data_IF_039786665485
#
_entry.id   IF_039786665485
#
_cell.length_a   1.000
_cell.length_b   1.000
_cell.length_c   1.000
_cell.angle_alpha   90.00
_cell.angle_beta   90.00
_cell.angle_gamma   90.00
#
_symmetry.space_group_name_H-M   'P 1'
#
loop_
_entity.id
_entity.type
_entity.pdbx_description
1 polymer ?
#
# COMPACT_ATOMS: atom_id res chain seq x y z
N UNK A 1 -25.74 28.08 -24.51
CA UNK A 1 -25.79 27.31 -23.40
C UNK A 1 -24.93 27.50 -22.06
N UNK A 2 -25.66 28.75 -21.06
CA UNK A 2 -24.46 28.83 -20.26
C UNK A 2 -24.80 27.65 -19.38
N UNK A 3 -23.23 27.12 -19.25
CA UNK A 3 -22.97 25.95 -18.15
C UNK A 3 -22.74 27.01 -16.76
N UNK A 4 -23.74 26.87 -15.52
CA UNK A 4 -23.83 27.46 -14.56
C UNK A 4 -22.82 26.62 -13.56
N UNK A 5 -21.69 26.59 -13.25
CA UNK A 5 -20.51 25.80 -12.55
C UNK A 5 -21.23 26.09 -10.88
N UNK A 6 -22.36 25.00 -10.36
CA UNK A 6 -22.76 24.66 -9.26
C UNK A 6 -21.53 24.81 -8.09
N UNK A 7 -21.25 25.90 -7.61
CA UNK A 7 -20.27 25.98 -6.54
C UNK A 7 -20.37 24.87 -5.38
N UNK A 8 -19.00 23.97 -5.34
CA UNK A 8 -19.27 22.93 -4.85
C UNK A 8 -19.38 23.44 -3.49
N UNK A 9 -20.19 23.30 -2.24
CA UNK A 9 -19.95 23.88 -1.40
C UNK A 9 -19.77 23.43 0.22
N UNK A 10 -19.02 21.68 -0.10
CA UNK A 10 -18.52 21.07 0.62
C UNK A 10 -17.12 21.56 1.64
N UNK A 11 -16.57 20.88 2.39
CA UNK A 11 -15.52 22.11 3.43
C UNK A 11 -14.26 20.95 2.82
N UNK A 12 -13.49 22.21 2.26
CA UNK A 12 -12.34 21.65 1.82
C UNK A 12 -11.08 21.37 2.85
N UNK A 13 -10.53 20.37 3.03
CA UNK A 13 -9.14 19.86 3.55
C UNK A 13 -7.80 20.14 2.45
N UNK A 14 -6.82 20.74 2.61
CA UNK A 14 -5.75 21.04 2.06
C UNK A 14 -4.77 20.55 2.73
N UNK A 15 -3.93 19.24 2.31
CA UNK A 15 -3.31 18.11 2.87
C UNK A 15 -1.85 18.20 2.06
N UNK A 16 -1.03 18.54 2.60
CA UNK A 16 0.61 19.18 2.65
C UNK A 16 1.33 17.44 2.19
N UNK A 17 1.65 17.30 0.58
CA UNK A 17 2.07 15.94 0.91
C UNK A 17 1.49 15.06 0.29
N UNK A 18 2.09 14.44 -0.95
CA UNK A 18 1.29 13.28 -1.47
C UNK A 18 2.01 11.74 -1.23
N UNK A 19 2.48 11.68 0.03
CA UNK A 19 3.31 10.49 0.56
C UNK A 19 1.92 9.04 1.23
N UNK A 20 2.31 7.74 1.62
CA UNK A 20 1.94 7.26 2.28
C UNK A 20 0.81 8.35 3.33
N UNK A 21 1.27 8.94 4.37
CA UNK A 21 0.56 9.54 5.41
C UNK A 21 -0.97 10.66 4.76
N UNK A 22 -0.73 11.31 3.63
CA UNK A 22 -1.62 12.45 3.00
C UNK A 22 -2.32 11.87 2.28
N UNK A 23 -1.91 10.59 1.21
CA UNK A 23 -2.98 9.90 0.62
C UNK A 23 -3.85 9.00 1.35
N UNK A 24 -3.67 8.33 2.67
CA UNK A 24 -4.15 7.90 3.73
C UNK A 24 -5.49 8.78 4.26
N UNK A 25 -5.16 10.41 4.49
CA UNK A 25 -5.72 10.97 5.02
C UNK A 25 -7.01 11.29 4.30
N UNK A 26 -6.34 11.73 2.73
CA UNK A 26 -7.16 12.36 1.48
C UNK A 26 -8.37 10.70 1.48
N UNK A 27 -7.74 9.52 1.40
CA UNK A 27 -8.62 8.36 1.39
C UNK A 27 -10.13 7.99 2.27
N UNK A 28 -9.22 8.45 3.59
CA UNK A 28 -10.36 8.32 4.81
C UNK A 28 -11.23 9.92 5.00
N UNK A 29 -10.69 10.71 4.68
CA UNK A 29 -11.58 11.81 4.40
C UNK A 29 -12.64 11.28 3.32
N UNK A 30 -12.55 10.87 2.31
CA UNK A 30 -13.31 10.79 0.68
C UNK A 30 -14.17 9.63 1.51
N UNK A 31 -13.91 8.81 2.33
CA UNK A 31 -14.64 7.26 2.51
C UNK A 31 -15.74 7.78 4.19
N UNK A 32 -15.02 8.80 4.64
CA UNK A 32 -15.86 9.18 5.96
C UNK A 32 -16.82 10.28 6.19
N UNK A 33 -16.72 11.03 5.43
CA UNK A 33 -16.99 12.57 5.42
C UNK A 33 -17.65 13.22 3.98
N UNK A 34 -18.20 14.35 4.21
CA UNK A 34 -17.82 15.36 3.40
C UNK A 34 -17.34 16.02 3.01
N UNK A 35 -16.29 16.06 3.09
CA UNK A 35 -15.01 16.93 3.42
C UNK A 35 -14.31 16.71 1.58
N UNK A 36 -14.20 17.50 1.14
CA UNK A 36 -13.35 17.37 -0.67
C UNK A 36 -11.80 17.54 0.18
N UNK A 37 -10.67 16.63 0.13
CA UNK A 37 -9.34 16.41 -0.06
C UNK A 37 -8.91 17.09 -0.66
N UNK A 38 -7.77 18.43 -0.78
CA UNK A 38 -7.08 18.53 -1.69
C UNK A 38 -5.59 18.52 -1.47
N UNK A 39 -4.80 17.48 -1.65
CA UNK A 39 -3.97 17.27 -1.98
C UNK A 39 -2.52 17.93 -2.71
N UNK A 40 -1.84 18.67 -2.36
CA UNK A 40 -0.79 19.27 -2.87
C UNK A 40 0.50 18.67 -2.64
N UNK A 41 1.27 18.24 -3.96
CA UNK A 41 2.66 17.70 -3.81
C UNK A 41 3.60 18.31 -4.33
N UNK A 42 5.01 18.37 -3.67
CA UNK A 42 6.24 19.40 -4.26
C UNK A 42 6.56 18.86 -5.23
N UNK A 43 6.70 17.34 -5.08
CA UNK A 43 7.38 16.57 -6.62
C UNK A 43 6.65 16.37 -7.34
N UNK A 44 7.66 16.04 -9.05
CA UNK A 44 6.59 15.70 -10.27
C UNK A 44 5.85 13.79 -10.13
N UNK A 45 6.24 13.35 -8.83
CA UNK A 45 5.48 11.93 -8.55
C UNK A 45 5.24 11.55 -7.16
N UNK A 46 3.92 11.56 -6.65
CA UNK A 46 3.13 11.07 -5.39
C UNK A 46 3.89 9.88 -4.78
N UNK A 47 3.83 9.37 -3.80
CA UNK A 47 4.07 8.53 -3.28
C UNK A 47 5.06 8.61 -2.25
N UNK A 48 5.87 10.09 -1.53
CA UNK A 48 6.60 10.01 -0.97
C UNK A 48 7.93 9.11 -0.78
N UNK A 49 7.92 8.58 0.66
CA UNK A 49 9.12 7.50 1.16
C UNK A 49 8.87 6.35 0.34
N UNK A 50 7.43 5.98 0.04
CA UNK A 50 6.89 4.57 -1.08
C UNK A 50 7.16 4.86 -2.41
N UNK A 51 7.46 5.95 -2.47
CA UNK A 51 8.16 5.57 -4.19
C UNK A 51 8.78 4.61 -4.83
N UNK A 52 8.27 4.33 -6.30
CA UNK A 52 9.04 3.54 -6.25
C UNK A 52 9.98 4.30 -7.35
N UNK A 53 10.68 3.99 -8.15
CA UNK A 53 11.79 4.88 -9.35
C UNK A 53 11.88 3.94 -10.32
N UNK A 54 12.01 4.25 -11.44
CA UNK A 54 12.87 3.63 -12.08
C UNK A 54 14.18 4.16 -13.53
N UNK A 55 15.07 3.34 -13.06
CA UNK A 55 16.44 3.89 -13.04
C UNK A 55 16.63 3.21 -14.12
N UNK A 56 17.14 3.32 -15.40
CA UNK A 56 17.95 2.32 -16.63
C UNK A 56 16.75 0.92 -16.64
N UNK A 57 15.79 1.31 -16.52
CA UNK A 57 14.86 -0.03 -16.81
C UNK A 57 14.67 -0.76 -15.61
N UNK A 58 15.22 -0.44 -14.08
CA UNK A 58 15.32 -1.17 -13.01
C UNK A 58 14.21 -0.19 -11.73
N UNK A 59 13.17 -1.06 -11.58
CA UNK A 59 12.25 -0.47 -10.61
C UNK A 59 13.43 -0.44 -9.28
N UNK A 60 13.50 0.71 -8.20
CA UNK A 60 13.88 0.43 -7.11
C UNK A 60 12.68 1.32 -5.99
N UNK A 61 12.21 0.43 -4.85
CA UNK A 61 11.98 1.71 -4.29
C UNK A 61 12.79 2.26 -3.45
N UNK A 62 12.39 3.35 -2.64
CA UNK A 62 12.96 4.58 -2.04
C UNK A 62 12.87 4.44 -0.56
N UNK A 63 11.83 3.63 -0.23
CA UNK A 63 11.69 3.51 0.88
C UNK A 63 11.74 1.81 1.26
N UNK A 64 11.60 1.47 2.67
CA UNK A 64 11.51 0.16 2.86
C UNK A 64 9.99 -0.44 1.65
N UNK A 65 10.13 -1.50 0.42
CA UNK A 65 9.39 -2.05 0.35
C UNK A 65 8.64 -3.25 0.62
N UNK A 66 8.63 -3.45 1.81
CA UNK A 66 7.71 -4.46 2.76
C UNK A 66 6.74 -4.06 3.40
N UNK A 67 5.92 -4.51 3.42
CA UNK A 67 4.87 -4.18 3.95
C UNK A 67 4.79 -5.24 5.62
N UNK A 68 4.74 -4.79 6.75
CA UNK A 68 3.77 -5.38 8.00
C UNK A 68 3.54 -4.47 8.66
N UNK A 69 2.78 -4.52 9.55
CA UNK A 69 1.66 -3.93 10.28
C UNK A 69 2.22 -5.26 11.90
N UNK A 70 1.64 -4.06 12.94
CA UNK A 70 1.35 -5.20 14.08
C UNK A 70 -0.07 -4.98 14.83
N UNK A 71 -0.89 -4.38 13.77
CA UNK A 71 -2.15 -4.11 14.11
C UNK A 71 -3.29 -4.39 12.95
N UNK A 72 -3.89 -5.40 13.91
CA UNK A 72 -4.70 -6.20 12.70
C UNK A 72 -5.26 -5.14 11.63
N UNK A 73 -5.99 -3.95 12.23
CA UNK A 73 -6.67 -3.05 11.83
C UNK A 73 -5.70 -2.69 10.52
N UNK A 74 -4.69 -2.57 10.86
CA UNK A 74 -3.86 -2.29 9.82
C UNK A 74 -3.94 -2.76 8.54
N UNK A 75 -3.18 -4.48 9.26
CA UNK A 75 -3.13 -5.06 8.02
C UNK A 75 -4.50 -5.53 7.04
N UNK A 76 -5.69 -5.34 7.42
CA UNK A 76 -6.83 -5.40 7.29
C UNK A 76 -7.63 -4.07 5.84
N UNK A 77 -6.99 -3.11 6.53
CA UNK A 77 -7.14 -1.88 5.82
C UNK A 77 -6.18 -2.10 4.31
N UNK A 78 -5.29 -2.10 4.39
CA UNK A 78 -4.51 -2.70 3.59
C UNK A 78 -4.96 -3.58 2.87
N UNK A 79 -5.45 -4.61 2.64
CA UNK A 79 -6.08 -5.64 2.03
C UNK A 79 -7.31 -5.78 1.18
N UNK A 80 -7.75 -4.10 1.91
CA UNK A 80 -8.96 -4.03 1.11
C UNK A 80 -8.78 -3.10 0.15
N UNK A 81 -7.10 -2.43 0.04
CA UNK A 81 -7.19 -2.01 -1.11
C UNK A 81 -5.83 -2.44 -1.95
N UNK A 82 -5.30 -3.52 -1.72
CA UNK A 82 -4.74 -4.48 -2.38
C UNK A 82 -4.53 -5.62 -1.54
N UNK A 83 -5.51 -6.82 -2.33
CA UNK A 83 -5.67 -8.07 -2.06
C UNK A 83 -4.33 -8.89 -2.22
N UNK A 84 -4.12 -9.80 -1.71
CA UNK A 84 -3.18 -10.79 -0.91
C UNK A 84 -3.01 -11.38 -2.12
N UNK A 85 -2.05 -11.92 -3.25
CA UNK A 85 -2.31 -13.20 -4.14
C UNK A 85 -2.69 -14.23 -3.71
N UNK A 86 -3.38 -15.35 -4.25
CA UNK A 86 -4.10 -16.48 -3.47
C UNK A 86 -2.80 -17.31 -3.60
N UNK A 87 -1.46 -17.62 -4.36
CA UNK A 87 -0.15 -18.17 -4.73
C UNK A 87 0.51 -18.44 -3.47
N UNK A 88 -0.15 -19.40 -2.93
CA UNK A 88 0.81 -19.68 -2.07
C UNK A 88 2.31 -19.91 -1.66
N UNK A 89 3.24 -19.29 -0.96
CA UNK A 89 4.72 -19.66 -1.47
C UNK A 89 4.95 -21.28 -1.62
N UNK A 90 5.82 -21.77 -2.11
CA UNK A 90 6.00 -23.30 -2.73
C UNK A 90 6.70 -23.63 -2.26
N UNK A 91 5.02 -25.12 -1.43
CA UNK A 91 5.41 -25.53 -0.44
C UNK A 91 4.28 -25.46 0.48
N UNK A 92 3.86 -24.92 0.55
CA UNK A 92 2.41 -24.97 1.08
C UNK A 92 1.14 -25.90 0.46
N UNK A 93 0.14 -26.31 1.08
CA UNK A 93 -0.57 -27.13 0.62
C UNK A 93 -1.91 -26.34 -0.28
N UNK A 94 -2.91 -26.38 -1.15
CA UNK A 94 -3.71 -24.97 -1.91
C UNK A 94 -4.39 -24.57 -0.67
N UNK A 95 -4.84 -25.29 0.28
CA UNK A 95 -5.63 -24.61 1.22
C UNK A 95 -4.93 -24.42 3.01
N UNK A 96 -4.21 -24.14 2.60
CA UNK A 96 -2.97 -24.17 4.46
C UNK A 96 -3.20 -22.64 4.62
N UNK A 97 -3.77 -21.50 5.29
CA UNK A 97 -3.38 -20.13 5.45
C UNK A 97 -1.78 -19.87 5.44
N UNK A 98 -1.69 -18.89 4.51
CA UNK A 98 -1.12 -18.05 4.46
C UNK A 98 -0.41 -17.52 5.86
N UNK A 99 0.90 -18.02 6.28
CA UNK A 99 1.47 -17.86 7.59
C UNK A 99 2.19 -16.68 7.35
N UNK A 100 2.48 -15.35 8.56
CA UNK A 100 3.15 -14.54 8.49
C UNK A 100 4.36 -14.55 9.91
N UNK A 101 4.98 -14.86 9.66
CA UNK A 101 6.44 -14.99 10.79
C UNK A 101 7.13 -13.49 10.86
N UNK A 102 6.27 -13.21 12.13
CA UNK A 102 7.69 -11.66 12.48
C UNK A 102 8.15 -11.83 13.58
N UNK A 103 9.06 -11.74 14.32
CA UNK A 103 9.79 -11.49 15.67
C UNK A 103 9.29 -12.96 16.22
N UNK A 104 9.26 -14.08 15.68
CA UNK A 104 9.31 -15.26 16.15
C UNK A 104 7.71 -15.72 16.28
N UNK A 105 7.18 -14.66 16.14
CA UNK A 105 5.52 -14.89 15.99
C UNK A 105 4.84 -15.68 14.84
N UNK A 106 4.34 -16.49 14.79
CA UNK A 106 3.74 -16.75 13.44
C UNK A 106 1.96 -16.51 13.68
N UNK A 107 1.23 -15.48 12.66
CA UNK A 107 -0.19 -15.20 12.38
C UNK A 107 -0.57 -16.10 11.58
N UNK A 108 -1.77 -16.63 10.98
CA UNK A 108 -2.19 -17.00 9.91
C UNK A 108 -2.76 -15.18 9.31
N UNK A 109 -2.94 -15.54 7.71
CA UNK A 109 -3.27 -13.71 7.25
C UNK A 109 -4.29 -14.05 6.44
N UNK A 110 -5.20 -13.96 7.14
CA UNK A 110 -6.88 -14.07 6.41
C UNK A 110 -6.68 -13.51 5.08
N UNK A 111 -6.97 -14.58 3.81
CA UNK A 111 -7.46 -14.64 2.53
C UNK A 111 -8.54 -12.91 2.83
N UNK A 112 -8.39 -12.14 1.08
CA UNK A 112 -9.30 -11.17 0.86
C UNK A 112 -10.37 -11.88 0.56
N UNK A 113 -11.44 -11.72 0.46
CA UNK A 113 -12.79 -11.66 -0.39
C UNK A 113 -13.08 -10.93 -1.23
N UNK A 114 -12.09 -9.92 -1.11
CA UNK A 114 -11.85 -8.97 -2.70
C UNK A 114 -11.20 -9.67 -3.63
N UNK A 115 -11.86 -10.38 -4.50
CA UNK A 115 -11.26 -10.47 -5.91
C UNK A 115 -10.27 -9.09 -6.54
N UNK A 116 -9.12 -8.81 -7.27
CA UNK A 116 -8.52 -8.14 -7.30
C UNK A 116 -9.32 -7.54 -8.91
N UNK A 117 -8.91 -5.70 -9.07
CA UNK A 117 -9.36 -5.60 -9.94
C UNK A 117 -8.39 -5.93 -11.29
N UNK A 118 -7.47 -6.40 -10.88
CA UNK A 118 -6.17 -6.37 -11.89
C UNK A 118 -5.38 -7.81 -11.64
N UNK A 119 -4.70 -8.57 -12.39
CA UNK A 119 -3.90 -9.63 -11.83
C UNK A 119 -2.53 -9.01 -11.34
N UNK A 120 -2.15 -7.48 -11.86
CA UNK A 120 -1.05 -6.96 -11.39
C UNK A 120 -1.58 -6.34 -9.95
N UNK A 121 -2.77 -5.92 -9.42
CA UNK A 121 -3.04 -5.30 -8.24
C UNK A 121 -3.26 -6.08 -7.10
N UNK A 122 -2.32 -6.96 -6.93
CA UNK A 122 -1.72 -7.86 -5.46
C UNK A 122 -0.78 -7.54 -5.07
N UNK A 123 -1.13 -8.02 -3.90
CA UNK A 123 0.41 -8.19 -2.98
C UNK A 123 1.09 -9.16 -3.39
N UNK A 124 2.00 -9.44 -3.43
CA UNK A 124 2.64 -10.96 -3.23
C UNK A 124 3.61 -10.92 -2.02
N UNK A 125 2.99 -12.72 -1.69
CA UNK A 125 3.81 -13.26 -0.58
C UNK A 125 5.43 -13.61 -0.82
N UNK A 126 6.27 -13.44 -0.73
CA UNK A 126 7.60 -13.70 -1.14
C UNK A 126 8.34 -14.09 -0.50
N UNK A 127 9.31 -15.22 -0.39
CA UNK A 127 10.30 -15.71 0.66
C UNK A 127 11.06 -14.68 0.31
N UNK A 128 11.87 -14.40 1.95
CA UNK A 128 12.88 -13.66 1.70
C UNK A 128 14.16 -14.35 1.93
N UNK A 129 15.21 -13.47 1.18
CA UNK A 129 16.38 -13.64 1.05
C UNK A 129 16.91 -12.54 1.41
N UNK A 130 17.38 -12.05 2.88
CA UNK A 130 18.23 -10.87 2.67
C UNK A 130 19.57 -11.31 3.71
N UNK A 131 20.77 -10.26 2.87
CA UNK A 131 22.01 -10.15 3.22
C UNK A 131 22.05 -8.84 3.56
N UNK A 132 23.22 -8.73 4.94
CA UNK A 132 23.36 -7.24 5.19
C UNK A 132 24.92 -7.25 4.71
N UNK A 133 25.16 -5.95 4.09
CA UNK A 133 26.44 -6.06 3.46
C UNK A 133 27.15 -4.93 4.56
N UNK A 134 28.40 -4.96 4.82
CA UNK A 134 29.04 -4.43 5.97
C UNK A 134 30.95 -4.52 6.18
N UNK A 135 31.43 -3.69 5.73
CA UNK A 135 32.84 -3.44 5.58
C UNK A 135 33.33 -4.21 4.85
N UNK A 136 32.67 -4.38 3.47
CA UNK A 136 32.92 -5.08 2.00
C UNK A 136 32.73 -7.04 2.44
N UNK A 137 31.72 -7.09 3.46
CA UNK A 137 31.66 -8.71 3.57
C UNK A 137 30.09 -8.80 3.82
N UNK A 138 29.58 -10.18 3.28
CA UNK A 138 28.22 -10.20 2.94
C UNK A 138 27.68 -11.07 4.48
#
# INVERSE_FOLDING_TARGET
>A
VQITAVADQRKTAVIAGAGPAGLTAALELLRRSDILPVVFEADTQVGGISKTINYRGNRMDLGGHRFFSKSDWVMRWWQEILPVAAEAPSGAGDNDPVQLHYQGKSRPLEPTKLAPASPDEVMLLRQRLSRSYHRRRF
#
